data_IF_516565445380
#
_entry.id   IF_516565445380
#
_cell.length_a   1.000
_cell.length_b   1.000
_cell.length_c   1.000
_cell.angle_alpha   90.00
_cell.angle_beta   90.00
_cell.angle_gamma   90.00
#
_symmetry.space_group_name_H-M   'P 1'
#
loop_
_entity.id
_entity.type
_entity.pdbx_description
1 polymer ?
#
# COMPACT_ATOMS: atom_id res chain seq x y z
N UNK A 1 -9.30 0.15 9.58
CA UNK A 1 -8.89 0.24 8.10
C UNK A 1 -7.47 0.43 7.29
N UNK A 2 -7.48 0.55 6.17
CA UNK A 2 -6.69 0.97 5.62
C UNK A 2 -6.10 -0.09 4.42
N UNK A 3 -5.92 -0.11 3.35
CA UNK A 3 -5.08 -0.77 2.57
C UNK A 3 -3.85 -2.08 2.44
N UNK A 4 -3.34 -1.48 3.01
CA UNK A 4 -2.09 -1.94 3.76
C UNK A 4 -2.45 -3.17 4.67
N UNK A 5 -3.00 -2.75 5.83
CA UNK A 5 -3.97 -3.25 7.15
C UNK A 5 -4.40 -4.37 6.73
N UNK A 6 -5.74 -3.87 5.59
CA UNK A 6 -6.32 -5.14 5.08
C UNK A 6 -5.41 -6.13 4.36
N UNK A 7 -4.47 -5.87 3.54
CA UNK A 7 -3.71 -6.77 3.35
C UNK A 7 -2.62 -7.94 4.41
N UNK A 8 -2.65 -7.12 5.07
CA UNK A 8 -1.71 -7.81 6.60
C UNK A 8 -2.45 -8.90 6.91
N UNK A 9 -4.24 -8.56 7.29
CA UNK A 9 -5.36 -9.34 8.21
C UNK A 9 -5.41 -10.26 7.18
N UNK A 10 -5.55 -10.15 5.83
CA UNK A 10 -6.15 -11.72 4.72
C UNK A 10 -4.86 -12.81 4.96
N UNK A 11 -3.59 -11.97 4.98
CA UNK A 11 -2.08 -12.60 4.87
C UNK A 11 -2.31 -13.28 6.23
N UNK A 12 -2.59 -12.98 7.40
CA UNK A 12 -2.44 -13.67 8.74
C UNK A 12 -3.69 -15.05 8.54
N UNK A 13 -5.06 -14.72 7.87
CA UNK A 13 -6.24 -15.51 7.72
C UNK A 13 -5.23 -16.81 7.01
N UNK A 14 -4.64 -16.37 5.99
CA UNK A 14 -4.09 -17.38 5.28
C UNK A 14 -3.00 -17.82 5.91
N UNK A 15 -2.43 -17.85 7.18
CA UNK A 15 -1.63 -18.80 8.00
C UNK A 15 0.06 -18.06 7.97
N UNK A 16 0.00 -16.75 7.03
CA UNK A 16 1.54 -16.37 6.59
C UNK A 16 2.20 -14.74 7.98
N UNK A 17 3.04 -15.60 8.13
CA UNK A 17 3.28 -14.79 9.25
C UNK A 17 3.54 -13.01 8.69
N UNK A 18 3.38 -12.43 9.13
CA UNK A 18 2.76 -10.95 8.66
C UNK A 18 3.42 -9.54 9.51
N UNK A 19 4.71 -8.92 9.26
CA UNK A 19 4.46 -7.71 10.13
C UNK A 19 3.58 -6.32 8.91
N UNK A 20 3.32 -5.75 10.13
CA UNK A 20 2.91 -4.39 9.53
C UNK A 20 3.68 -3.14 9.58
N UNK A 21 4.72 -2.68 8.86
CA UNK A 21 5.52 -1.24 9.18
C UNK A 21 3.85 -0.08 8.77
N UNK A 22 3.72 0.38 9.90
CA UNK A 22 2.62 1.85 9.51
C UNK A 22 2.82 2.49 10.62
N UNK A 23 2.22 3.89 10.28
CA UNK A 23 2.39 5.04 11.48
C UNK A 23 1.37 4.64 12.23
N UNK A 24 0.91 5.27 13.43
CA UNK A 24 0.06 5.54 14.36
C UNK A 24 0.41 5.96 15.72
N UNK A 25 -0.68 7.36 15.59
CA UNK A 25 -0.57 8.06 16.35
C UNK A 25 -0.41 7.78 18.24
N UNK A 26 -1.40 8.93 18.75
CA UNK A 26 -1.69 8.38 21.00
C UNK A 26 -2.85 8.84 20.71
N UNK A 27 -3.91 8.66 19.91
CA UNK A 27 -5.36 8.91 20.04
C UNK A 27 -5.45 7.69 20.27
N UNK A 28 -7.41 7.25 20.46
CA UNK A 28 -7.89 5.61 21.24
C UNK A 28 -7.39 5.48 19.51
N UNK A 29 -7.52 5.85 18.42
CA UNK A 29 -7.95 4.67 17.44
C UNK A 29 -6.71 4.19 17.08
N UNK A 30 -5.71 4.54 17.53
CA UNK A 30 -4.06 3.96 17.84
C UNK A 30 -4.54 2.80 18.54
N UNK A 31 -5.06 2.72 19.85
CA UNK A 31 -5.02 1.51 20.78
C UNK A 31 -5.94 0.36 20.30
N UNK A 32 -6.87 0.91 19.15
CA UNK A 32 -8.16 0.40 18.56
C UNK A 32 -7.34 -0.59 17.66
N UNK A 33 -6.57 -0.03 16.76
CA UNK A 33 -5.45 -0.57 15.77
C UNK A 33 -4.85 -1.45 15.95
N UNK A 34 -4.30 -1.26 17.51
CA UNK A 34 -3.02 -2.08 17.57
C UNK A 34 -3.94 -3.25 18.25
N UNK A 35 -4.69 -2.81 19.12
CA UNK A 35 -5.10 -4.08 19.78
C UNK A 35 -5.90 -5.12 18.69
N UNK A 36 -6.66 -4.54 17.65
CA UNK A 36 -7.22 -5.55 16.27
C UNK A 36 -5.96 -6.37 15.72
N UNK A 37 -4.65 -5.69 15.54
CA UNK A 37 -3.89 -6.40 14.82
C UNK A 37 -3.22 -7.60 16.04
N UNK A 38 -2.69 -6.80 17.05
CA UNK A 38 -3.04 -8.45 18.25
C UNK A 38 -3.50 -9.83 17.83
N UNK A 39 -5.11 -9.35 17.78
CA UNK A 39 -6.13 -10.32 18.13
C UNK A 39 -6.23 -11.29 16.83
N UNK A 40 -5.36 -10.65 16.08
CA UNK A 40 -4.76 -11.23 14.32
C UNK A 40 -3.69 -12.16 14.34
N UNK A 41 -2.71 -11.68 15.12
CA UNK A 41 -1.24 -11.94 15.00
C UNK A 41 -0.31 -11.64 13.80
N UNK A 42 -0.93 -10.05 13.34
CA UNK A 42 -0.12 -9.01 12.90
C UNK A 42 0.74 -8.59 13.91
N UNK A 43 2.76 -8.55 13.30
CA UNK A 43 3.48 -7.73 13.83
C UNK A 43 3.35 -6.20 13.88
N UNK A 44 3.60 -5.78 15.19
CA UNK A 44 3.44 -4.09 15.01
C UNK A 44 4.60 -3.60 15.59
N UNK A 45 5.77 -4.68 16.51
CA UNK A 45 6.84 -4.19 16.78
C UNK A 45 7.49 -3.03 16.18
N UNK A 46 7.09 -3.01 14.67
CA UNK A 46 8.44 -2.39 13.46
C UNK A 46 7.22 -1.01 13.63
N UNK A 47 6.03 -0.95 14.15
CA UNK A 47 5.09 0.19 13.86
C UNK A 47 6.01 1.60 14.21
N UNK A 48 5.68 2.30 13.48
CA UNK A 48 6.02 4.41 13.98
C UNK A 48 5.07 4.79 15.00
N UNK A 49 5.27 5.09 15.81
CA UNK A 49 4.33 5.76 16.99
C UNK A 49 4.97 7.48 16.78
N UNK A 50 3.87 7.67 16.61
CA UNK A 50 4.01 9.27 15.73
C UNK A 50 3.87 10.32 17.76
N UNK A 51 4.01 10.81 18.66
CA UNK A 51 3.85 11.43 19.63
C UNK A 51 2.90 12.70 18.94
N UNK A 52 1.80 13.02 19.71
CA UNK A 52 1.06 13.69 19.36
C UNK A 52 0.36 13.85 17.92
N UNK A 53 0.25 12.45 17.22
CA UNK A 53 0.03 12.03 15.49
C UNK A 53 -1.33 12.04 16.14
N UNK A 54 -1.95 11.76 14.81
CA UNK A 54 -3.43 11.71 14.90
C UNK A 54 -3.53 10.18 13.88
N UNK A 55 -4.15 9.08 14.86
CA UNK A 55 -3.90 7.96 13.71
C UNK A 55 -5.21 7.89 12.43
N UNK A 56 -4.72 7.40 11.02
CA UNK A 56 -5.22 7.40 9.65
C UNK A 56 -6.53 7.13 9.83
N UNK A 57 -7.47 8.12 9.71
CA UNK A 57 -9.09 7.48 9.34
C UNK A 57 -9.38 7.89 8.11
N UNK A 58 -10.35 6.51 8.22
CA UNK A 58 -11.29 6.99 6.36
C UNK A 58 -12.60 6.74 7.03
N UNK A 59 -13.64 7.72 6.98
CA UNK A 59 -15.11 7.46 6.77
C UNK A 59 -15.86 7.36 5.36
N UNK A 60 -16.95 6.69 4.62
CA UNK A 60 -17.58 6.67 4.11
C UNK A 60 -19.24 7.35 4.35
N UNK A 61 -19.97 7.67 3.15
CA UNK A 61 -21.21 7.76 3.86
C UNK A 61 -22.02 6.49 2.53
N UNK A 62 -22.53 5.65 2.72
CA UNK A 62 -23.17 4.63 1.89
C UNK A 62 -24.30 5.44 0.98
N UNK A 63 -24.60 5.47 0.31
CA UNK A 63 -25.99 5.46 -0.54
C UNK A 63 -27.08 4.72 -0.36
N UNK A 64 -28.62 4.62 -0.73
CA UNK A 64 -29.62 3.88 -0.47
C UNK A 64 -29.07 2.54 -1.61
N UNK A 65 -28.46 1.88 -2.04
CA UNK A 65 -28.12 1.14 -2.90
C UNK A 65 -26.98 0.32 -3.28
N UNK A 66 -25.93 1.12 -1.68
CA UNK A 66 -24.70 0.43 -1.07
C UNK A 66 -23.49 1.07 -2.05
N UNK A 67 -23.70 2.08 -2.74
CA UNK A 67 -22.14 2.80 -3.51
C UNK A 67 -22.03 3.83 -2.38
N UNK A 68 -20.76 4.47 -2.50
CA UNK A 68 -19.56 4.82 -1.63
C UNK A 68 -20.73 6.02 -2.40
N UNK A 69 -21.15 7.43 -1.66
CA UNK A 69 -22.29 8.68 -2.26
C UNK A 69 -20.83 9.61 -1.64
N UNK A 70 -20.14 9.36 -0.43
CA UNK A 70 -19.02 10.93 -0.27
C UNK A 70 -17.99 9.90 0.56
N UNK A 71 -16.58 10.36 0.51
CA UNK A 71 -15.90 9.90 1.56
C UNK A 71 -14.83 10.84 2.04
N UNK A 72 -14.69 10.86 3.20
CA UNK A 72 -13.31 12.06 3.94
C UNK A 72 -12.11 10.85 4.50
N UNK A 73 -11.15 11.47 4.27
CA UNK A 73 -9.65 10.33 4.89
C UNK A 73 -8.98 11.92 5.20
N UNK A 74 -8.17 11.24 6.28
CA UNK A 74 -7.34 12.35 6.68
C UNK A 74 -6.35 11.11 7.07
N UNK A 75 -4.83 10.62 6.24
CA UNK A 75 -3.93 10.11 6.18
C UNK A 75 -2.14 10.73 6.04
N UNK A 76 -2.42 11.85 6.71
CA UNK A 76 -1.38 13.23 6.80
C UNK A 76 -0.18 11.77 7.77
N UNK A 77 -0.83 11.06 9.10
CA UNK A 77 0.18 10.57 9.67
C UNK A 77 1.33 9.70 8.46
N UNK A 78 0.54 9.24 7.47
CA UNK A 78 1.59 8.06 6.25
C UNK A 78 2.57 8.79 5.67
N UNK A 79 3.11 10.65 5.92
CA UNK A 79 3.81 11.55 5.61
C UNK A 79 4.86 11.15 6.66
N UNK A 80 4.88 10.61 7.59
CA UNK A 80 6.14 10.31 8.75
C UNK A 80 6.64 8.74 8.21
N UNK A 81 6.30 8.14 7.66
CA UNK A 81 6.77 6.83 6.91
C UNK A 81 7.91 7.34 6.16
N UNK A 82 8.91 7.49 6.29
CA UNK A 82 10.12 8.35 5.17
C UNK A 82 11.06 7.30 4.54
N UNK A 83 11.94 8.00 3.86
CA UNK A 83 13.04 6.57 3.56
C UNK A 83 13.28 6.11 4.63
N UNK A 84 14.30 7.92 5.39
CA UNK A 84 15.21 7.47 6.68
C UNK A 84 14.13 6.08 7.71
N UNK A 85 13.12 6.11 7.42
CA UNK A 85 12.12 5.21 8.91
C UNK A 85 12.55 3.77 8.32
N UNK A 86 12.01 3.40 6.63
CA UNK A 86 12.29 2.47 5.64
C UNK A 86 13.77 1.93 6.17
N UNK A 87 15.06 2.87 5.85
CA UNK A 87 16.35 2.43 6.05
C UNK A 87 16.67 2.00 7.18
N UNK A 88 16.23 2.40 8.56
CA UNK A 88 16.25 1.26 9.51
C UNK A 88 15.55 0.75 9.62
N UNK A 89 15.03 -0.06 8.94
CA UNK A 89 13.91 -1.25 8.71
C UNK A 89 14.36 -2.30 7.84
N UNK A 90 15.39 -1.51 7.15
CA UNK A 90 16.14 -2.41 5.91
C UNK A 90 16.49 -3.66 6.11
N UNK A 91 16.79 -4.14 6.89
CA UNK A 91 17.22 -5.88 7.52
C UNK A 91 16.29 -6.46 7.71
N UNK A 92 14.92 -5.91 8.66
CA UNK A 92 13.76 -6.62 8.67
C UNK A 92 13.37 -6.93 7.19
N UNK A 93 13.07 -6.07 6.42
CA UNK A 93 12.50 -6.04 4.80
C UNK A 93 13.15 -6.93 3.77
N UNK A 94 14.36 -6.88 3.75
CA UNK A 94 15.36 -7.68 3.08
C UNK A 94 15.10 -9.37 3.92
N UNK A 95 14.88 -9.54 5.08
CA UNK A 95 15.16 -10.61 5.90
C UNK A 95 13.39 -11.51 5.67
N UNK A 96 12.12 -10.72 4.60
CA UNK A 96 11.08 -11.15 4.56
C UNK A 96 11.34 -11.72 3.39
N UNK A 97 10.29 -12.50 2.56
CA UNK A 97 9.98 -13.49 1.50
C UNK A 97 9.25 -12.43 0.40
N UNK A 98 8.67 -11.28 0.70
CA UNK A 98 8.38 -10.58 0.13
C UNK A 98 8.03 -8.88 0.99
N UNK A 99 8.32 -8.12 0.19
CA UNK A 99 7.71 -7.21 0.78
C UNK A 99 6.19 -6.29 0.32
N UNK A 100 5.31 -5.86 0.69
CA UNK A 100 3.68 -5.54 0.01
C UNK A 100 3.65 -4.15 0.48
N UNK A 101 3.53 -2.83 -0.26
CA UNK A 101 3.57 -1.81 -0.63
C UNK A 101 2.32 -1.25 -0.87
N UNK A 102 1.62 -0.44 -0.11
CA UNK A 102 0.55 0.16 -0.38
C UNK A 102 0.78 1.69 -1.27
N UNK A 103 0.12 2.31 -2.26
CA UNK A 103 0.44 3.86 -2.53
C UNK A 103 -0.22 5.31 -1.32
N UNK A 104 -0.47 4.62 0.01
CA UNK A 104 -0.45 6.00 0.79
C UNK A 104 0.39 6.63 1.32
N UNK A 105 1.96 5.52 0.88
CA UNK A 105 3.09 6.08 1.41
C UNK A 105 3.36 7.70 0.30
N UNK A 106 4.42 7.97 0.82
CA UNK A 106 5.09 9.36 0.33
C UNK A 106 5.80 8.12 -0.66
N UNK A 107 5.57 9.30 -2.46
CA UNK A 107 6.00 8.97 -3.59
C UNK A 107 8.22 8.40 -3.15
N UNK A 108 8.49 9.08 -2.38
CA UNK A 108 9.95 9.05 -2.09
C UNK A 108 10.34 7.58 -1.32
N UNK A 109 9.21 7.91 -0.60
CA UNK A 109 9.52 6.16 0.39
C UNK A 109 9.11 5.02 -0.09
N UNK A 110 8.19 5.17 -1.42
CA UNK A 110 8.32 4.23 -2.66
C UNK A 110 9.04 3.74 -3.13
N UNK A 111 9.91 5.23 -3.83
CA UNK A 111 11.04 4.76 -4.64
C UNK A 111 12.30 4.05 -3.41
N UNK A 112 12.31 4.54 -2.31
CA UNK A 112 13.38 3.97 -1.41
C UNK A 112 13.02 2.63 -1.46
N UNK A 113 12.22 1.97 -1.30
CA UNK A 113 11.61 0.47 -0.96
C UNK A 113 12.00 -0.25 -2.32
N UNK A 114 11.58 0.31 -3.83
CA UNK A 114 11.68 -0.58 -4.31
C UNK A 114 12.97 -0.13 -5.54
N UNK A 115 13.89 0.57 -4.51
CA UNK A 115 15.79 0.74 -4.74
C UNK A 115 16.11 -0.17 -3.80
N UNK A 116 15.97 -0.12 -2.39
CA UNK A 116 16.76 -1.02 -1.56
C UNK A 116 16.43 -2.33 -1.20
N UNK A 117 15.23 -2.35 -1.98
CA UNK A 117 14.69 -4.14 -1.06
C UNK A 117 15.48 -5.13 -1.73
N UNK A 118 15.63 -5.79 -1.19
CA UNK A 118 16.25 -7.55 -2.48
C UNK A 118 15.34 -8.40 -2.65
N UNK A 119 14.12 -8.57 -2.22
CA UNK A 119 13.49 -9.16 -1.95
C UNK A 119 12.44 -9.15 -2.99
N UNK A 120 10.97 -9.87 -3.47
CA UNK A 120 10.34 -9.26 -4.71
C UNK A 120 9.36 -8.34 -3.58
N UNK A 121 9.10 -7.31 -4.42
CA UNK A 121 8.23 -5.85 -4.12
C UNK A 121 6.94 -6.24 -4.91
N UNK A 122 5.46 -6.07 -4.08
CA UNK A 122 4.35 -5.94 -4.35
C UNK A 122 3.28 -4.32 -4.36
N UNK A 123 3.20 -3.90 -5.09
CA UNK A 123 2.24 -2.62 -5.16
C UNK A 123 0.81 -2.99 -4.86
N UNK A 124 -0.17 -2.22 -4.27
CA UNK A 124 -1.25 -1.77 -4.81
C UNK A 124 -1.28 -0.43 -5.24
N UNK A 125 -1.75 0.19 -6.04
CA UNK A 125 -2.34 1.27 -6.13
C UNK A 125 -3.11 1.99 -5.48
N UNK A 126 -4.09 1.46 -4.53
CA UNK A 126 -5.27 2.06 -4.06
C UNK A 126 -6.11 2.82 -4.52
N UNK A 127 -5.67 4.06 -5.36
CA UNK A 127 -6.84 4.50 -6.09
C UNK A 127 -5.88 5.41 -7.34
N UNK A 128 -6.73 5.89 -8.03
CA UNK A 128 -5.83 6.72 -9.44
C UNK A 128 -5.28 7.84 -8.92
N UNK A 129 -5.50 8.60 -8.17
CA UNK A 129 -4.94 9.71 -7.85
C UNK A 129 -3.41 9.15 -6.88
N UNK A 130 -3.31 8.03 -6.14
CA UNK A 130 -2.08 7.57 -5.35
C UNK A 130 -1.47 7.07 -6.86
N UNK A 131 -1.88 6.12 -7.36
CA UNK A 131 -1.21 5.72 -8.42
C UNK A 131 -0.52 6.67 -9.37
N UNK A 132 -0.55 7.83 -9.64
CA UNK A 132 0.24 8.72 -9.94
C UNK A 132 1.79 8.94 -9.40
N UNK A 133 1.79 8.25 -8.28
CA UNK A 133 3.03 8.73 -7.75
C UNK A 133 3.86 7.07 -8.52
N UNK A 134 3.35 6.13 -8.77
CA UNK A 134 4.38 4.91 -9.14
C UNK A 134 4.82 5.08 -10.64
N UNK A 135 4.46 6.49 -11.42
CA UNK A 135 5.08 6.50 -12.54
C UNK A 135 6.64 6.71 -12.79
N UNK A 136 7.27 6.19 -13.36
CA UNK A 136 8.83 5.88 -13.71
C UNK A 136 9.34 5.13 -12.27
N UNK A 137 8.66 4.34 -11.63
CA UNK A 137 9.09 3.53 -10.42
C UNK A 137 8.86 1.94 -10.78
N UNK A 138 8.38 1.46 -11.64
CA UNK A 138 8.03 0.25 -12.06
C UNK A 138 8.80 -0.80 -12.67
N UNK A 139 9.70 0.02 -12.74
CA UNK A 139 11.14 -0.82 -13.22
C UNK A 139 11.78 -1.57 -12.36
N UNK A 140 11.40 -1.57 -10.83
CA UNK A 140 11.71 -2.61 -10.30
C UNK A 140 10.84 -3.19 -9.13
N UNK A 141 10.02 -2.97 -9.78
CA UNK A 141 8.63 -3.47 -9.24
C UNK A 141 8.36 -4.94 -9.58
N UNK A 142 8.17 -6.27 -8.35
CA UNK A 142 8.10 -7.45 -8.82
C UNK A 142 5.99 -7.39 -9.33
N UNK A 143 5.17 -7.24 -8.53
CA UNK A 143 3.95 -7.38 -8.88
C UNK A 143 3.00 -6.38 -8.61
N UNK A 144 2.30 -5.18 -9.52
CA UNK A 144 1.41 -4.82 -9.73
C UNK A 144 0.07 -5.07 -9.54
N UNK A 145 -0.87 -4.65 -8.57
CA UNK A 145 -2.31 -5.06 -8.69
C UNK A 145 -2.91 -3.92 -8.71
N UNK A 146 -3.14 -3.51 -10.14
CA UNK A 146 -3.75 -2.64 -10.07
C UNK A 146 -5.88 -3.14 -10.58
N UNK A 147 -6.59 -1.99 -10.36
CA UNK A 147 -7.89 -2.09 -10.81
C UNK A 147 -7.83 -1.39 -12.24
N UNK A 148 -9.06 -1.83 -12.88
CA UNK A 148 -8.99 -1.69 -14.56
C UNK A 148 -8.68 0.01 -14.60
N UNK A 149 -9.39 1.26 -14.14
CA UNK A 149 -8.63 2.80 -14.10
C UNK A 149 -7.24 2.80 -13.84
N UNK A 150 -6.28 2.18 -12.62
CA UNK A 150 -5.51 2.28 -12.19
C UNK A 150 -4.36 1.67 -13.50
N UNK A 151 -5.27 0.46 -14.03
CA UNK A 151 -4.56 0.47 -15.08
C UNK A 151 -4.30 1.09 -16.24
N UNK A 152 -5.44 1.08 -16.66
CA UNK A 152 -5.38 2.88 -17.85
C UNK A 152 -4.39 3.73 -17.62
N UNK A 153 -4.50 4.25 -16.61
CA UNK A 153 -3.59 5.47 -15.92
C UNK A 153 -2.16 4.87 -16.35
N UNK A 154 -1.51 4.11 -15.56
CA UNK A 154 -0.19 3.90 -15.48
C UNK A 154 0.49 3.10 -16.72
N UNK A 155 -0.36 2.63 -17.87
CA UNK A 155 -0.09 2.16 -18.69
C UNK A 155 -0.54 3.31 -20.11
N UNK A 156 -1.17 4.22 -19.52
CA UNK A 156 -1.54 4.91 -20.70
C UNK A 156 -2.69 4.63 -21.96
N UNK A 157 -3.10 3.23 -21.78
CA UNK A 157 -3.94 2.79 -22.23
C UNK A 157 -5.31 2.38 -22.18
N UNK A 158 -6.32 2.81 -23.25
CA UNK A 158 -7.98 2.75 -22.75
C UNK A 158 -8.48 0.93 -22.99
N UNK A 159 -8.93 0.63 -21.58
CA UNK A 159 -9.76 -0.75 -21.64
C UNK A 159 -10.71 -0.69 -21.58
N UNK A 160 -11.05 -1.52 -22.97
CA UNK A 160 -12.52 -1.70 -23.03
C UNK A 160 -13.11 -3.26 -23.34
N UNK A 161 -11.95 -3.98 -24.14
CA UNK A 161 -11.92 -5.05 -24.06
C UNK A 161 -10.80 -6.16 -23.86
N UNK A 162 -10.75 -7.58 -24.03
CA UNK A 162 -9.53 -7.88 -23.76
C UNK A 162 -8.23 -8.00 -24.60
N UNK A 163 -8.36 -7.48 -25.69
CA UNK A 163 -7.11 -6.78 -26.57
C UNK A 163 -6.45 -5.56 -26.07
N UNK A 164 -7.52 -4.81 -25.56
CA UNK A 164 -6.71 -3.38 -24.84
C UNK A 164 -6.39 -3.75 -24.05
N UNK A 165 -6.79 -4.65 -22.36
CA UNK A 165 -6.58 -5.31 -21.36
C UNK A 165 -4.84 -5.90 -21.79
N UNK A 166 -4.81 -6.73 -22.53
CA UNK A 166 -3.44 -7.38 -22.90
C UNK A 166 -2.13 -6.06 -23.42
N UNK A 167 -2.58 -5.02 -23.83
CA UNK A 167 -2.16 -4.01 -24.73
C UNK A 167 -1.73 -3.38 -23.49
N UNK A 168 -2.81 -3.36 -22.59
CA UNK A 168 -1.84 -2.04 -21.02
C UNK A 168 -1.16 -3.06 -20.31
N UNK A 169 -1.34 -4.72 -20.46
CA UNK A 169 -0.64 -5.41 -19.62
C UNK A 169 0.97 -5.25 -20.31
N UNK A 170 1.06 -5.14 -21.17
CA UNK A 170 2.33 -5.29 -22.26
C UNK A 170 3.12 -3.91 -21.84
N UNK A 171 1.86 -2.69 -21.89
CA UNK A 171 3.17 -1.57 -21.59
C UNK A 171 3.33 -1.20 -20.29
N UNK A 172 2.76 -1.87 -19.43
CA UNK A 172 3.11 -1.76 -18.09
C UNK A 172 4.04 -2.95 -17.80
N UNK A 173 4.54 -3.95 -18.34
CA UNK A 173 5.20 -4.91 -18.24
C UNK A 173 6.97 -4.23 -19.03
N UNK A 174 6.50 -3.60 -20.54
CA UNK A 174 7.44 -2.45 -21.26
C UNK A 174 8.48 -1.72 -20.08
N UNK A 175 7.20 -0.98 -19.34
CA UNK A 175 8.35 -0.28 -18.17
C UNK A 175 9.33 -0.97 -17.42
N UNK A 176 9.57 -2.22 -17.48
CA UNK A 176 9.97 -3.31 -16.33
C UNK A 176 9.57 -3.66 -15.14
N UNK A 177 7.97 -3.60 -14.95
CA UNK A 177 7.22 -4.45 -14.29
C UNK A 177 7.63 -5.90 -14.67
N UNK A 178 7.62 -6.87 -13.36
CA UNK A 178 7.70 -8.55 -13.94
C UNK A 178 6.46 -9.10 -14.08
N UNK A 179 5.48 -8.69 -13.12
CA UNK A 179 3.81 -9.45 -13.33
C UNK A 179 3.27 -7.99 -12.91
#
# INVERSE_FOLDING_TARGET
GGVGRNIAHNMRLLGVPTYLLTAVGSDSRASQVEQSCRDLGIDLSHALHVPDGRTSTYVFVGDSDGDMAIAVSDMEICKKLTPDYFASQLDLLNGAAAVVVDANLPRESIAYLTEHCTVPVFIDPVSTVKAEKLHGLLGRVHTLKPNRIEAELLSGVKITDDASLHKAAEALLAQGLQR
#
